data_IF_426528610370
#
_entry.id   IF_426528610370
#
_cell.length_a   1.000
_cell.length_b   1.000
_cell.length_c   1.000
_cell.angle_alpha   90.00
_cell.angle_beta   90.00
_cell.angle_gamma   90.00
#
_symmetry.space_group_name_H-M   'P 1'
#
loop_
_entity.id
_entity.type
_entity.pdbx_description
1 polymer ?
#
# COMPACT_ATOMS: atom_id res chain seq x y z
N UNK A 1 12.95 -25.44 7.12
CA UNK A 1 11.56 -25.22 6.44
C UNK A 1 12.13 -23.76 6.27
N UNK A 2 11.33 -22.84 5.04
CA UNK A 2 11.83 -21.67 4.84
C UNK A 2 10.31 -20.99 4.81
N UNK A 3 10.62 -19.46 5.67
CA UNK A 3 8.89 -18.78 5.72
C UNK A 3 8.14 -18.97 4.84
N UNK A 4 9.05 -18.58 3.50
CA UNK A 4 8.27 -18.53 2.27
C UNK A 4 7.28 -19.78 1.69
N UNK A 5 7.82 -20.90 2.35
CA UNK A 5 7.16 -22.47 2.13
C UNK A 5 5.89 -22.64 3.36
N UNK A 6 6.39 -21.72 4.54
CA UNK A 6 5.07 -21.77 5.17
C UNK A 6 3.88 -20.48 5.05
N UNK A 7 3.98 -18.95 4.56
CA UNK A 7 3.71 -18.72 3.78
C UNK A 7 2.45 -18.47 2.33
N UNK A 8 2.85 -19.71 1.66
CA UNK A 8 2.12 -20.14 0.64
C UNK A 8 0.77 -20.46 0.45
N UNK A 9 0.24 -21.20 1.44
CA UNK A 9 -1.25 -21.29 1.85
C UNK A 9 -2.29 -20.33 1.98
N UNK A 10 -1.31 -19.09 2.56
CA UNK A 10 -1.76 -17.48 3.19
C UNK A 10 -2.56 -17.09 1.51
N UNK A 11 -1.87 -17.45 0.49
CA UNK A 11 -2.26 -16.84 -1.00
C UNK A 11 -3.66 -17.59 -1.11
N UNK A 12 -4.06 -18.99 -1.00
CA UNK A 12 -5.26 -19.43 -0.49
C UNK A 12 -6.44 -19.50 0.46
N UNK A 13 -5.92 -18.85 1.30
CA UNK A 13 -6.86 -18.71 2.30
C UNK A 13 -7.05 -17.04 2.21
N UNK A 14 -6.44 -15.78 1.54
CA UNK A 14 -6.98 -14.96 1.46
C UNK A 14 -7.89 -15.17 -0.19
N UNK A 15 -7.95 -15.86 -0.66
CA UNK A 15 -8.76 -15.75 -2.01
C UNK A 15 -10.09 -16.44 -1.65
N UNK A 16 -9.97 -17.29 -0.80
CA UNK A 16 -10.98 -18.13 -0.03
C UNK A 16 -12.36 -17.56 0.73
N UNK A 17 -11.43 -16.17 0.97
CA UNK A 17 -12.36 -15.48 2.41
C UNK A 17 -11.48 -16.13 3.91
N UNK A 18 -10.98 -16.67 3.99
CA UNK A 18 -10.43 -17.57 5.33
C UNK A 18 -9.48 -16.37 5.88
N UNK A 19 -9.38 -15.31 6.04
CA UNK A 19 -8.78 -14.16 6.50
C UNK A 19 -8.06 -14.82 7.68
N UNK A 20 -8.46 -15.46 8.71
CA UNK A 20 -7.47 -15.48 9.81
C UNK A 20 -7.13 -16.65 9.84
N UNK A 21 -6.96 -17.56 9.05
CA UNK A 21 -5.92 -18.61 8.53
C UNK A 21 -4.86 -17.86 8.24
N UNK A 22 -5.05 -16.89 6.85
CA UNK A 22 -4.25 -16.47 6.73
C UNK A 22 -3.60 -15.30 7.17
N UNK A 23 -4.28 -15.06 8.31
CA UNK A 23 -3.08 -14.11 9.21
C UNK A 23 -2.09 -14.86 9.90
N UNK A 24 -2.71 -16.18 10.45
CA UNK A 24 -1.70 -17.15 11.71
C UNK A 24 -0.83 -17.70 10.39
N UNK A 25 -1.26 -17.77 9.20
CA UNK A 25 0.34 -18.51 8.42
C UNK A 25 0.76 -17.42 8.05
N UNK A 26 0.60 -16.39 8.05
CA UNK A 26 1.50 -14.95 7.65
C UNK A 26 2.51 -14.96 9.10
N UNK A 27 1.87 -15.17 10.41
CA UNK A 27 2.67 -14.63 11.18
C UNK A 27 3.58 -15.47 11.73
N UNK A 28 3.43 -17.02 11.47
CA UNK A 28 4.05 -18.23 11.46
C UNK A 28 5.22 -18.10 10.84
N UNK A 29 4.84 -17.65 9.86
CA UNK A 29 6.39 -17.62 8.43
C UNK A 29 7.48 -16.75 8.97
N UNK A 30 6.95 -15.60 9.52
CA UNK A 30 7.63 -14.46 9.99
C UNK A 30 9.06 -15.00 11.12
N UNK A 31 8.19 -15.83 12.06
CA UNK A 31 8.50 -16.61 13.22
C UNK A 31 9.89 -17.74 12.51
N UNK A 32 9.21 -18.60 11.57
CA UNK A 32 10.76 -19.14 10.58
C UNK A 32 11.54 -18.66 9.99
N UNK A 33 11.14 -17.06 9.36
CA UNK A 33 12.32 -16.31 8.83
C UNK A 33 13.25 -15.92 9.50
N UNK A 34 12.60 -15.42 10.88
CA UNK A 34 13.36 -15.29 12.16
C UNK A 34 14.71 -16.34 12.49
N UNK A 35 13.86 -17.14 12.90
CA UNK A 35 14.57 -18.61 13.27
C UNK A 35 15.65 -18.70 12.08
N UNK A 36 15.49 -18.57 10.49
CA UNK A 36 16.38 -18.54 10.06
C UNK A 36 17.15 -17.81 9.59
N UNK A 37 17.16 -16.43 10.08
CA UNK A 37 18.16 -15.83 10.23
C UNK A 37 19.06 -15.95 11.56
N UNK A 38 18.93 -16.43 12.03
CA UNK A 38 19.51 -16.68 13.60
C UNK A 38 20.40 -17.70 13.22
N UNK A 39 20.24 -18.63 12.69
CA UNK A 39 20.82 -19.67 12.38
C UNK A 39 21.97 -19.76 11.26
N UNK A 40 21.16 -18.70 10.22
CA UNK A 40 22.07 -18.86 8.93
C UNK A 40 22.43 -17.58 8.74
N UNK A 41 21.94 -15.89 9.70
CA UNK A 41 22.36 -15.09 9.33
C UNK A 41 22.05 -14.73 7.26
N UNK A 42 22.78 -14.01 6.80
CA UNK A 42 23.36 -13.65 5.24
C UNK A 42 23.76 -14.26 4.63
N UNK A 43 23.99 -15.82 5.18
CA UNK A 43 24.66 -16.07 3.95
C UNK A 43 24.26 -16.67 2.64
N UNK A 44 24.40 -16.55 1.41
CA UNK A 44 24.65 -16.27 0.48
C UNK A 44 24.38 -18.33 0.02
N UNK A 45 23.67 -18.86 0.55
CA UNK A 45 23.31 -20.37 -0.09
C UNK A 45 23.92 -20.61 -1.81
N UNK A 46 24.78 -21.40 -1.84
CA UNK A 46 24.97 -21.87 -3.18
C UNK A 46 23.91 -22.83 -3.76
N UNK A 47 22.89 -22.79 -3.28
CA UNK A 47 21.66 -23.94 -3.71
C UNK A 47 21.16 -23.75 -5.40
N UNK A 48 22.11 -24.55 -5.73
CA UNK A 48 21.22 -24.95 -6.96
C UNK A 48 20.20 -25.10 -7.46
N UNK A 49 18.46 -24.08 -7.71
CA UNK A 49 17.44 -24.25 -8.03
C UNK A 49 16.44 -24.01 -6.84
N UNK A 50 16.76 -23.66 -5.75
CA UNK A 50 15.89 -23.41 -4.82
C UNK A 50 16.50 -21.99 -4.02
N UNK A 51 15.90 -20.22 -4.10
CA UNK A 51 16.52 -19.54 -3.48
C UNK A 51 15.66 -19.67 -2.59
N UNK A 52 15.90 -19.61 -1.25
CA UNK A 52 14.83 -18.87 0.02
C UNK A 52 14.49 -17.62 -0.61
N UNK A 53 13.75 -16.61 -0.46
CA UNK A 53 13.41 -15.41 -0.78
C UNK A 53 13.84 -14.98 0.38
N UNK A 54 15.24 -14.07 0.36
CA UNK A 54 16.08 -13.80 1.41
C UNK A 54 14.53 -13.33 2.73
N UNK A 55 14.64 -13.44 3.76
CA UNK A 55 13.87 -12.93 4.93
C UNK A 55 13.42 -11.36 4.57
N UNK A 56 14.30 -10.63 4.29
CA UNK A 56 14.57 -9.34 4.06
C UNK A 56 13.43 -8.90 3.08
N UNK A 57 12.87 -9.97 1.99
CA UNK A 57 12.26 -9.85 1.15
C UNK A 57 10.71 -10.53 1.08
N UNK A 58 11.37 -11.79 1.89
CA UNK A 58 10.00 -12.60 2.43
C UNK A 58 9.07 -11.75 3.80
N UNK A 59 9.53 -11.21 4.57
CA UNK A 59 9.15 -10.42 5.66
C UNK A 59 8.18 -9.58 5.63
N UNK A 60 8.75 -8.38 4.46
CA UNK A 60 7.55 -7.15 4.01
C UNK A 60 6.49 -8.04 3.50
N UNK A 61 6.46 -9.23 2.64
CA UNK A 61 5.23 -9.35 1.86
C UNK A 61 4.91 -10.14 2.41
N UNK A 62 5.01 -10.76 3.53
CA UNK A 62 4.16 -11.74 4.80
C UNK A 62 3.40 -10.30 5.31
N UNK A 63 4.07 -9.49 6.44
CA UNK A 63 2.85 -8.49 6.63
C UNK A 63 2.59 -7.85 6.36
N UNK A 64 2.49 -8.12 4.68
CA UNK A 64 1.53 -7.00 3.77
C UNK A 64 0.21 -8.14 3.56
N UNK A 65 0.48 -9.43 3.66
CA UNK A 65 -1.18 -9.68 3.70
C UNK A 65 -1.42 -10.05 5.16
N UNK A 66 -0.70 -9.99 6.62
CA UNK A 66 -1.15 -9.48 7.71
C UNK A 66 -2.17 -8.24 7.54
N UNK A 67 -1.32 -7.27 6.92
CA UNK A 67 -2.71 -5.88 7.16
C UNK A 67 -3.62 -5.83 6.16
N UNK A 68 -3.37 -6.64 4.77
CA UNK A 68 -4.38 -6.24 4.02
C UNK A 68 -5.67 -7.58 4.44
N UNK A 69 -5.10 -8.79 5.14
CA UNK A 69 -6.22 -9.19 5.68
C UNK A 69 -6.91 -8.81 6.69
N UNK A 70 -6.78 -8.14 7.76
CA UNK A 70 -7.11 -7.52 8.91
C UNK A 70 -7.94 -6.09 8.22
N UNK A 71 -7.46 -5.43 7.20
CA UNK A 71 -8.25 -4.31 6.08
C UNK A 71 -9.67 -5.29 5.88
N UNK A 72 -9.50 -6.23 5.53
CA UNK A 72 -10.52 -6.94 4.59
C UNK A 72 -11.97 -6.91 6.34
N UNK A 73 -11.21 -8.08 7.39
CA UNK A 73 -12.11 -7.91 8.35
C UNK A 73 -12.41 -6.83 9.11
N UNK A 74 -11.74 -5.33 8.94
CA UNK A 74 -12.08 -4.45 9.24
C UNK A 74 -12.00 -4.19 10.43
N UNK A 75 -10.47 -4.70 10.65
CA UNK A 75 -9.35 -4.79 12.51
C UNK A 75 -9.00 -3.58 11.86
N UNK A 76 -9.02 -2.39 12.20
CA UNK A 76 -8.22 -1.37 12.40
C UNK A 76 -6.27 -1.65 13.07
N UNK A 77 -6.72 -1.12 13.98
CA UNK A 77 -5.58 -1.99 15.12
C UNK A 77 -4.23 -2.86 14.46
N UNK A 78 -4.85 -4.03 14.35
CA UNK A 78 -3.83 -4.94 13.58
C UNK A 78 -3.34 -4.59 12.03
N UNK A 79 -4.48 -4.05 11.50
CA UNK A 79 -4.03 -3.76 10.11
C UNK A 79 -2.76 -2.65 9.96
N UNK A 80 -3.24 -1.60 11.32
CA UNK A 80 -1.96 -0.30 11.21
C UNK A 80 -0.87 -0.85 11.31
N UNK A 81 -0.69 -1.80 12.56
CA UNK A 81 0.30 -2.57 13.35
C UNK A 81 1.28 -3.00 12.37
N UNK A 82 0.57 -3.55 11.99
CA UNK A 82 0.93 -4.37 10.07
C UNK A 82 1.85 -3.86 9.23
N UNK A 83 0.87 -2.86 9.17
CA UNK A 83 1.65 -1.55 8.20
C UNK A 83 2.80 -0.65 8.92
N UNK A 84 2.77 -0.08 10.02
CA UNK A 84 3.99 0.44 10.81
C UNK A 84 5.22 -0.53 10.72
N UNK A 85 4.97 -1.87 11.31
CA UNK A 85 5.69 -2.70 11.52
C UNK A 85 6.65 -3.39 9.60
N UNK A 86 5.94 -2.88 8.96
CA UNK A 86 6.10 -3.39 7.74
C UNK A 86 7.00 -1.99 6.85
N UNK A 87 6.66 -0.63 7.60
CA UNK A 87 7.49 0.34 7.36
C UNK A 87 8.68 0.78 7.97
N UNK A 88 8.48 0.48 9.32
CA UNK A 88 9.76 0.04 9.96
C UNK A 88 10.79 1.31 9.75
N UNK A 89 11.94 1.22 9.92
CA UNK A 89 12.85 2.02 9.45
C UNK A 89 13.31 2.34 7.91
N UNK A 90 12.46 1.67 6.97
CA UNK A 90 12.30 1.77 5.84
C UNK A 90 13.00 3.21 5.44
N UNK A 91 13.85 3.72 4.50
CA UNK A 91 14.21 4.89 3.89
C UNK A 91 13.34 4.98 2.54
N UNK A 92 12.48 6.27 1.87
CA UNK A 92 11.92 6.67 0.61
C UNK A 92 13.18 6.44 -0.52
N UNK A 93 12.86 6.03 -1.23
CA UNK A 93 13.15 5.73 -3.06
C UNK A 93 14.10 4.79 -2.74
N UNK A 94 14.10 3.76 -1.91
CA UNK A 94 15.22 2.78 -1.58
C UNK A 94 14.33 1.10 -1.94
N UNK A 95 12.86 1.86 -2.68
CA UNK A 95 12.37 0.08 -2.87
C UNK A 95 11.49 -0.26 -1.81
N UNK A 96 11.02 1.22 -1.19
CA UNK A 96 10.09 0.85 0.21
C UNK A 96 9.00 1.46 0.00
N UNK A 97 8.78 2.34 -0.87
CA UNK A 97 7.83 3.43 -1.07
C UNK A 97 6.53 2.60 -0.73
N UNK A 98 6.19 1.66 -1.48
CA UNK A 98 4.40 1.03 -1.39
C UNK A 98 4.29 0.51 0.59
N UNK A 99 5.19 0.42 0.87
CA UNK A 99 5.22 0.32 2.18
C UNK A 99 5.13 1.30 3.24
N UNK A 100 5.92 2.11 2.89
CA UNK A 100 5.51 3.50 3.56
C UNK A 100 4.42 3.85 3.78
N UNK A 101 3.84 3.64 2.38
CA UNK A 101 2.45 4.71 1.73
C UNK A 101 1.16 3.49 2.37
N UNK A 102 1.25 2.40 3.05
CA UNK A 102 0.30 1.58 3.75
C UNK A 102 0.42 1.91 4.61
N UNK A 103 0.91 2.18 5.56
CA UNK A 103 0.43 3.24 6.69
C UNK A 103 -0.44 4.27 6.41
N UNK A 104 -0.46 5.00 5.40
CA UNK A 104 -1.39 6.14 5.23
C UNK A 104 -2.63 5.73 4.41
N UNK A 105 -2.22 4.48 3.86
CA UNK A 105 -3.83 4.27 3.12
C UNK A 105 -4.58 3.01 4.16
N UNK A 106 -4.31 2.82 4.92
CA UNK A 106 -4.60 1.78 5.75
C UNK A 106 -5.55 2.96 6.90
N UNK A 107 -5.19 3.95 6.78
CA UNK A 107 -6.29 5.30 8.00
C UNK A 107 -6.62 5.82 7.09
N UNK A 108 -6.67 6.07 5.61
CA UNK A 108 -7.42 6.56 5.03
C UNK A 108 -9.04 5.34 4.68
N UNK A 109 -8.25 4.06 4.51
CA UNK A 109 -9.82 2.77 4.40
C UNK A 109 -10.56 3.11 5.93
N UNK A 110 -9.75 3.15 7.15
CA UNK A 110 -10.73 3.25 7.94
C UNK A 110 -11.06 4.63 8.57
N UNK A 111 -11.21 5.49 7.92
CA UNK A 111 -11.28 6.91 8.07
C UNK A 111 -11.01 7.27 8.90
N UNK A 112 -10.11 7.53 9.05
CA UNK A 112 -8.69 8.23 10.32
C UNK A 112 -8.66 9.59 10.14
N UNK A 113 -9.45 10.47 9.56
CA UNK A 113 -9.19 11.36 8.98
C UNK A 113 -8.77 12.46 9.75
N UNK A 114 -9.12 12.66 11.10
CA UNK A 114 -8.42 13.75 12.33
C UNK A 114 -6.85 13.18 12.49
N UNK A 115 -6.62 12.00 12.44
CA UNK A 115 -5.15 11.62 12.68
C UNK A 115 -4.49 11.51 11.31
N UNK A 116 -4.75 11.62 10.18
CA UNK A 116 -4.42 12.02 8.92
C UNK A 116 -4.02 13.52 8.60
N UNK A 117 -4.80 14.45 9.55
CA UNK A 117 -4.89 15.91 9.37
C UNK A 117 -3.73 16.28 10.66
N UNK A 118 -3.38 15.69 11.39
CA UNK A 118 -2.77 16.00 13.17
C UNK A 118 -1.26 15.35 12.35
N UNK A 119 -1.14 14.39 11.51
CA UNK A 119 0.14 13.87 11.39
C UNK A 119 0.72 14.54 9.81
N UNK A 120 -0.17 15.32 9.11
CA UNK A 120 0.14 15.68 7.98
C UNK A 120 1.90 16.29 7.82
N UNK A 121 2.53 16.99 8.62
CA UNK A 121 3.64 17.04 8.51
C UNK A 121 5.04 16.26 8.40
N UNK A 122 4.83 15.55 9.49
CA UNK A 122 5.53 14.65 9.34
C UNK A 122 5.43 13.43 8.28
N UNK A 123 4.34 13.12 7.81
CA UNK A 123 4.09 12.51 6.32
C UNK A 123 4.21 13.68 5.08
N UNK A 124 4.73 14.30 5.27
CA UNK A 124 4.85 15.31 4.52
C UNK A 124 7.07 15.27 3.96
N UNK A 125 7.10 15.15 5.35
CA UNK A 125 8.86 14.35 5.62
C UNK A 125 9.28 13.43 4.85
N UNK A 126 7.94 12.36 4.92
CA UNK A 126 8.40 10.94 4.35
C UNK A 126 8.38 11.07 2.44
N UNK A 127 7.39 12.25 2.57
CA UNK A 127 6.75 12.45 0.78
C UNK A 127 7.58 12.96 0.17
N UNK A 128 9.15 12.68 -0.23
CA UNK A 128 10.09 12.59 -0.80
C UNK A 128 9.80 12.38 -2.52
N UNK A 129 9.87 10.81 -2.66
CA UNK A 129 9.99 10.68 -4.44
C UNK A 129 8.70 11.16 -4.35
N UNK A 130 8.15 11.12 -5.62
CA UNK A 130 7.19 11.36 -7.07
C UNK A 130 5.62 10.35 -6.03
N UNK A 131 6.35 9.35 -6.22
CA UNK A 131 5.09 8.54 -5.84
C UNK A 131 4.34 8.66 -4.22
N UNK A 132 5.31 8.56 -3.06
CA UNK A 132 5.26 9.19 -1.89
C UNK A 132 4.12 10.52 -1.98
N UNK A 133 4.73 11.35 -2.46
CA UNK A 133 4.26 12.77 -3.08
C UNK A 133 2.41 12.56 -3.17
N UNK A 134 2.54 11.78 -4.56
CA UNK A 134 1.19 11.35 -4.77
C UNK A 134 0.28 10.46 -4.08
N UNK A 135 1.02 9.49 -3.57
CA UNK A 135 0.31 9.17 -2.70
C UNK A 135 -0.49 9.96 -1.22
N UNK A 136 0.25 10.70 -0.57
CA UNK A 136 -0.19 11.10 0.22
C UNK A 136 -0.62 12.31 -0.08
N UNK A 137 -0.36 13.00 -0.92
CA UNK A 137 -1.73 14.11 -1.75
C UNK A 137 -2.70 12.82 -1.61
N UNK A 138 -3.15 12.18 -2.18
CA UNK A 138 -4.82 11.26 -2.72
C UNK A 138 -4.88 10.76 -0.84
N UNK A 139 -4.10 10.75 0.02
CA UNK A 139 -4.74 10.50 1.50
C UNK A 139 -5.45 11.99 2.09
N UNK A 140 -4.29 12.84 2.34
CA UNK A 140 -4.96 14.25 2.79
C UNK A 140 -6.07 14.79 1.71
N UNK A 141 -6.15 14.68 0.13
CA UNK A 141 -7.40 15.03 -0.54
C UNK A 141 -8.77 14.21 0.07
N UNK A 142 -8.61 13.04 0.45
CA UNK A 142 -9.71 12.44 0.62
C UNK A 142 -10.33 12.61 2.22
N UNK A 143 -9.27 12.97 2.63
CA UNK A 143 -9.24 13.51 3.92
C UNK A 143 -10.26 15.12 4.26
N UNK A 144 -9.13 15.58 2.94
CA UNK A 144 -10.12 17.27 2.76
C UNK A 144 -11.54 17.07 2.39
N UNK A 145 -11.40 16.29 1.73
CA UNK A 145 -13.10 15.87 1.40
C UNK A 145 -14.16 15.11 1.98
N UNK A 146 -13.58 14.44 2.84
CA UNK A 146 -14.71 13.74 4.28
C UNK A 146 -15.13 14.81 5.10
N UNK A 147 -13.93 15.95 4.68
CA UNK A 147 -14.34 17.27 6.20
C UNK A 147 -15.13 18.31 5.49
N UNK A 148 -15.87 18.54 3.99
CA UNK A 148 -15.74 19.44 3.27
C UNK A 148 -15.18 20.36 2.92
N UNK A 149 -13.73 19.92 2.63
CA UNK A 149 -12.83 21.33 2.67
C UNK A 149 -12.76 21.02 1.03
N UNK A 150 -13.34 21.33 -0.19
CA UNK A 150 -13.13 20.64 -1.86
C UNK A 150 -11.95 21.92 -2.45
N UNK A 151 -11.92 22.78 -1.97
CA UNK A 151 -10.52 23.58 -2.45
C UNK A 151 -9.03 23.54 -1.91
N UNK A 152 -8.85 23.15 -0.79
CA UNK A 152 -8.14 22.13 -0.20
C UNK A 152 -7.74 20.76 -0.65
N UNK A 153 -8.67 19.86 -1.45
CA UNK A 153 -8.85 18.41 -2.02
C UNK A 153 -8.63 19.04 -3.44
N UNK A 154 -8.86 19.64 -3.71
CA UNK A 154 -8.74 19.87 -5.41
C UNK A 154 -7.09 20.39 -6.08
N UNK A 155 -6.37 20.98 -4.28
CA UNK A 155 -5.31 21.66 -4.47
C UNK A 155 -4.25 20.07 -4.70
N UNK A 156 -5.02 19.18 -3.81
CA UNK A 156 -4.06 17.50 -4.03
C UNK A 156 -4.14 16.83 -5.15
N UNK A 157 -5.16 17.37 -6.05
CA UNK A 157 -5.31 16.73 -7.02
C UNK A 157 -4.13 17.19 -8.25
N UNK A 158 -3.83 18.05 -8.12
CA UNK A 158 -2.65 18.77 -8.99
C UNK A 158 -1.26 18.13 -8.33
N UNK A 159 -1.22 18.22 -7.00
CA UNK A 159 -0.21 17.16 -6.51
C UNK A 159 0.18 16.23 -6.97
N UNK A 160 -0.98 15.17 -7.18
CA UNK A 160 -0.73 14.10 -8.04
C UNK A 160 -0.20 14.30 -9.95
N UNK A 161 -0.85 15.44 -10.06
CA UNK A 161 0.04 15.18 -11.57
C UNK A 161 0.76 15.69 -11.54
N UNK A 162 1.50 16.50 -10.87
CA UNK A 162 3.06 16.99 -10.91
C UNK A 162 3.76 15.49 -10.47
N UNK A 163 3.24 15.28 -9.66
CA UNK A 163 3.80 13.99 -9.14
C UNK A 163 4.08 12.51 -10.19
N UNK A 164 2.63 12.56 -11.29
CA UNK A 164 2.90 11.33 -12.55
C UNK A 164 3.66 12.44 -13.37
N UNK A 165 3.46 13.41 -13.48
CA UNK A 165 4.60 14.07 -14.69
C UNK A 165 5.79 14.10 -14.29
N UNK A 166 6.45 13.75 -13.21
CA UNK A 166 8.04 14.02 -12.53
C UNK A 166 8.47 12.69 -13.70
N UNK A 167 9.66 12.75 -14.20
CA UNK A 167 10.23 12.04 -15.15
C UNK A 167 11.02 10.88 -14.60
N UNK A 168 11.50 10.81 -13.21
CA UNK A 168 11.34 9.37 -12.29
C UNK A 168 10.48 8.86 -11.70
N UNK A 169 9.38 9.15 -12.16
CA UNK A 169 8.06 8.82 -11.49
C UNK A 169 8.25 6.80 -11.13
N UNK A 170 8.58 6.60 -12.17
CA UNK A 170 8.59 4.94 -12.13
C UNK A 170 9.96 4.52 -12.07
N UNK A 171 10.57 4.93 -11.23
CA UNK A 171 11.74 4.93 -10.58
C UNK A 171 11.49 4.25 -8.90
N UNK A 172 10.57 4.72 -8.44
CA UNK A 172 9.52 4.34 -7.22
C UNK A 172 9.59 2.97 -7.70
N UNK A 173 9.85 2.39 -6.62
CA UNK A 173 9.68 0.51 -6.20
C UNK A 173 8.63 0.61 -5.48
N UNK A 174 6.81 0.50 -6.35
CA UNK A 174 5.71 -0.45 -5.60
C UNK A 174 5.42 -1.50 -6.16
N UNK A 175 6.31 -2.17 -6.47
CA UNK A 175 6.55 -3.85 -7.06
C UNK A 175 6.55 -3.73 -8.86
N UNK A 176 5.83 -4.66 -9.34
CA UNK A 176 5.73 -4.85 -10.29
C UNK A 176 5.00 -3.73 -11.53
N UNK A 177 4.03 -2.40 -10.66
CA UNK A 177 3.28 -1.79 -11.54
C UNK A 177 3.97 -0.62 -11.53
N UNK A 178 4.03 0.37 -12.60
CA UNK A 178 5.09 1.39 -12.65
C UNK A 178 3.70 2.55 -11.52
N UNK A 179 4.72 3.23 -11.19
CA UNK A 179 4.17 4.12 -10.02
C UNK A 179 3.14 5.04 -10.39
N UNK A 180 3.51 5.33 -11.90
CA UNK A 180 2.57 6.43 -12.73
C UNK A 180 1.12 5.88 -12.92
N UNK A 181 0.85 4.23 -12.97
CA UNK A 181 -0.17 3.80 -13.18
C UNK A 181 -0.82 4.02 -11.62
N UNK A 182 -0.38 3.17 -10.56
CA UNK A 182 -1.06 3.24 -9.46
C UNK A 182 -1.68 5.29 -9.02
N UNK A 183 -0.70 5.89 -9.27
CA UNK A 183 -1.09 7.20 -9.08
C UNK A 183 -2.08 7.79 -9.90
N UNK A 184 -1.84 7.63 -11.38
CA UNK A 184 -3.65 7.83 -12.24
C UNK A 184 -4.62 7.23 -11.64
N UNK A 185 -4.97 6.04 -11.11
CA UNK A 185 -6.03 5.62 -10.25
C UNK A 185 -6.04 6.53 -8.92
N UNK A 186 -5.19 6.43 -8.39
CA UNK A 186 -5.35 7.28 -7.21
C UNK A 186 -6.09 8.49 -7.42
N UNK A 187 -5.75 9.46 -8.73
CA UNK A 187 -6.26 10.46 -8.73
C UNK A 187 -7.16 10.74 -9.10
N UNK A 188 -7.43 9.96 -9.75
CA UNK A 188 -9.53 9.53 -10.58
C UNK A 188 -10.13 9.28 -9.24
N UNK A 189 -9.78 8.39 -8.63
CA UNK A 189 -10.41 8.32 -7.43
C UNK A 189 -10.57 9.33 -6.61
N UNK A 190 -9.83 10.09 -6.22
CA UNK A 190 -9.96 11.49 -5.49
C UNK A 190 -11.03 12.38 -6.23
N UNK A 191 -10.50 12.79 -7.87
CA UNK A 191 -11.65 13.12 -8.50
C UNK A 191 -12.99 12.33 -8.57
N UNK A 192 -13.18 11.52 -8.65
CA UNK A 192 -14.76 11.20 -8.11
C UNK A 192 -15.02 11.38 -6.72
N UNK A 193 -14.45 11.09 -5.60
CA UNK A 193 -14.88 11.91 -4.21
C UNK A 193 -15.23 13.05 -4.23
N UNK A 194 -14.87 14.21 -5.07
CA UNK A 194 -14.27 15.23 -5.42
C UNK A 194 -15.91 15.46 -5.86
N UNK A 195 -16.01 15.02 -7.18
CA UNK A 195 -17.46 15.03 -8.23
C UNK A 195 -18.20 14.77 -7.26
N UNK A 196 -18.38 13.60 -6.70
CA UNK A 196 -19.44 13.01 -5.81
C UNK A 196 -19.82 13.67 -4.39
N UNK A 197 -19.11 14.72 -4.06
CA UNK A 197 -19.36 15.78 -2.52
C UNK A 197 -19.57 16.62 -2.95
N UNK A 198 -19.34 17.11 -4.43
CA UNK A 198 -20.05 18.70 -5.08
C UNK A 198 -21.47 17.85 -5.76
N UNK A 199 -21.95 16.86 -5.88
CA UNK A 199 -23.27 16.04 -6.06
C UNK A 199 -23.51 16.12 -7.58
N UNK A 200 -21.97 15.83 -8.19
CA UNK A 200 -21.66 15.71 -9.32
C UNK A 200 -21.45 14.57 -10.23
N UNK A 201 -23.11 13.94 -9.90
CA UNK A 201 -22.90 12.08 -10.10
C UNK A 201 -21.97 11.57 -11.51
N UNK A 202 -22.53 12.19 -12.54
CA UNK A 202 -22.38 11.80 -13.81
C UNK A 202 -20.95 11.75 -13.80
N UNK A 203 -20.37 12.98 -13.30
CA UNK A 203 -18.77 13.15 -13.20
C UNK A 203 -18.33 12.14 -12.35
N UNK A 204 -18.54 12.20 -11.26
CA UNK A 204 -18.08 11.42 -10.24
C UNK A 204 -18.27 9.84 -10.91
N UNK A 205 -19.33 9.13 -11.40
CA UNK A 205 -19.03 7.90 -12.39
C UNK A 205 -17.94 7.65 -13.46
N UNK A 206 -17.91 8.62 -13.87
CA UNK A 206 -17.12 8.65 -15.41
C UNK A 206 -15.07 8.56 -14.73
N UNK A 207 -15.11 9.57 -13.40
CA UNK A 207 -13.89 9.59 -12.73
C UNK A 207 -13.51 7.82 -12.34
N UNK A 208 -14.51 6.94 -11.47
CA UNK A 208 -14.86 5.85 -10.64
C UNK A 208 -14.52 5.27 -12.09
N UNK A 209 -15.03 5.59 -13.33
CA UNK A 209 -14.87 4.46 -13.76
C UNK A 209 -13.25 4.25 -14.86
N UNK A 210 -12.62 5.52 -15.03
CA UNK A 210 -11.16 5.73 -15.43
C UNK A 210 -10.78 5.03 -13.80
N UNK A 211 -10.91 5.18 -13.02
CA UNK A 211 -9.85 4.44 -11.62
C UNK A 211 -10.06 3.13 -11.89
N UNK A 212 -11.66 2.30 -12.09
CA UNK A 212 -11.55 1.11 -12.64
C UNK A 212 -10.40 0.50 -13.65
N UNK A 213 -10.96 0.95 -14.26
CA UNK A 213 -9.75 0.93 -15.52
C UNK A 213 -8.21 1.15 -15.73
N UNK A 214 -7.75 2.05 -14.64
CA UNK A 214 -6.49 1.81 -14.17
C UNK A 214 -5.94 0.52 -13.45
N UNK A 215 -7.14 0.27 -12.47
CA UNK A 215 -7.00 -1.00 -11.49
C UNK A 215 -7.04 -2.24 -12.12
N UNK A 216 -7.81 -2.33 -13.12
CA UNK A 216 -8.04 -3.29 -14.10
C UNK A 216 -6.23 -3.30 -14.78
N UNK A 217 -5.81 -2.99 -15.40
CA UNK A 217 -4.23 -3.09 -16.01
C UNK A 217 -3.28 -3.28 -15.18
N UNK A 218 -3.55 -2.70 -13.61
CA UNK A 218 -2.61 -3.09 -12.86
C UNK A 218 -1.80 -4.32 -12.96
N UNK A 219 -0.35 -4.53 -12.74
CA UNK A 219 0.16 -5.88 -12.57
C UNK A 219 -0.03 -6.79 -11.68
N UNK A 220 -0.49 -8.14 -11.86
CA UNK A 220 -1.25 -9.00 -10.40
C UNK A 220 0.03 -9.11 -9.76
N UNK A 221 -0.55 -8.97 -8.46
CA UNK A 221 0.28 -9.21 -7.26
C UNK A 221 -0.63 -9.47 -6.10
N UNK A 222 -0.43 -10.48 -5.18
CA UNK A 222 -1.25 -10.97 -3.93
C UNK A 222 -0.51 -10.20 -2.49
N UNK A 223 -0.85 -9.58 -2.00
CA UNK A 223 -1.72 -8.39 -2.16
C UNK A 223 -1.91 -7.77 -3.11
N UNK A 224 -3.05 -7.13 -3.75
CA UNK A 224 -2.72 -6.07 -4.63
C UNK A 224 -2.24 -5.04 -4.61
N UNK A 225 -1.17 -4.34 -5.35
CA UNK A 225 -0.78 -3.26 -5.59
C UNK A 225 -1.82 -2.14 -5.30
N UNK A 226 -3.26 -2.54 -5.26
CA UNK A 226 -4.00 -1.01 -4.77
C UNK A 226 -5.12 -2.22 -4.09
N UNK A 227 -5.15 -1.08 -3.04
CA UNK A 227 -6.00 -2.38 -1.64
C UNK A 227 -7.11 -1.37 -0.99
N UNK A 228 -7.94 -0.49 -1.62
CA UNK A 228 -8.37 -0.27 -1.14
C UNK A 228 -10.47 0.16 -1.72
#
# INVERSE_FOLDING_TARGET
ISGHMVHMPGHIYLRVGEYEKAIDINERSQIVDDQFAEIWGDTNFPIIGTYPLSHKIHKPHALDFVRYANMLQGNYDSAYEAAAKNAGNRLPGQGADKTIAHEWVTDKVFGKWDKIHAENQANLEKAVTPYLKGMWAYVMGSAHVAKGHMGPAEAQVQVIRDAIASPDVDESGVGPTPASHVLNLAMHALMGELEEANGNLDAAIAHYGHAVGFQDNLNYTEPPDWSQ
#
